data_IF_511262531998
#
_entry.id   IF_511262531998
#
_cell.length_a   1.000
_cell.length_b   1.000
_cell.length_c   1.000
_cell.angle_alpha   90.00
_cell.angle_beta   90.00
_cell.angle_gamma   90.00
#
_symmetry.space_group_name_H-M   'P 1'
#
loop_
_entity.id
_entity.type
_entity.pdbx_description
1 polymer ?
#
# COMPACT_ATOMS: atom_id res chain seq x y z
N UNK A 1 -14.52 -6.70 19.35
CA UNK A 1 -16.21 -6.57 18.46
C UNK A 1 -16.04 -6.66 16.83
N UNK A 2 -17.32 -7.41 16.76
CA UNK A 2 -17.66 -7.62 15.22
C UNK A 2 -18.05 -6.50 14.69
N UNK A 3 -17.80 -5.85 13.74
CA UNK A 3 -18.21 -5.02 12.55
C UNK A 3 -19.17 -5.19 11.25
N UNK A 4 -19.62 -4.48 10.73
CA UNK A 4 -19.96 -4.43 9.45
C UNK A 4 -20.21 -3.27 8.77
N UNK A 5 -19.86 -2.78 7.77
CA UNK A 5 -20.14 -1.48 7.09
C UNK A 5 -20.86 -1.65 5.79
N UNK A 6 -21.86 -0.62 6.14
CA UNK A 6 -23.05 -0.72 4.64
C UNK A 6 -22.84 0.90 4.13
N UNK A 7 -22.33 0.45 3.08
CA UNK A 7 -22.30 1.87 2.06
C UNK A 7 -23.44 1.80 1.41
N UNK A 8 -24.12 3.07 1.75
CA UNK A 8 -25.54 3.76 0.86
C UNK A 8 -25.14 4.51 -0.28
N UNK A 9 -25.21 4.34 -1.62
CA UNK A 9 -25.20 5.40 -2.68
C UNK A 9 -25.38 4.33 -3.98
N UNK A 10 -25.87 5.01 -4.79
CA UNK A 10 -26.32 4.17 -6.38
C UNK A 10 -24.96 4.39 -6.68
N UNK A 11 -24.39 5.59 -6.94
CA UNK A 11 -23.27 5.32 -7.10
C UNK A 11 -21.86 4.82 -7.21
N UNK A 12 -21.82 4.05 -5.98
CA UNK A 12 -21.03 2.93 -5.61
C UNK A 12 -21.16 1.69 -6.68
N UNK A 13 -22.13 0.92 -6.58
CA UNK A 13 -23.16 0.46 -7.26
C UNK A 13 -22.80 0.32 -9.10
N UNK A 14 -23.17 1.46 -9.12
CA UNK A 14 -22.71 1.85 -11.02
C UNK A 14 -21.03 1.83 -10.98
N UNK A 15 -20.67 1.51 -10.13
CA UNK A 15 -18.95 1.82 -10.32
C UNK A 15 -17.88 3.36 -10.71
N UNK A 16 -19.13 4.33 -10.46
CA UNK A 16 -18.94 5.77 -10.71
C UNK A 16 -17.81 6.09 -9.53
N UNK A 17 -17.96 5.69 -7.97
CA UNK A 17 -16.46 5.92 -7.23
C UNK A 17 -16.32 4.62 -7.05
N UNK A 18 -15.00 4.56 -6.51
CA UNK A 18 -13.96 3.72 -5.65
C UNK A 18 -14.98 3.90 -4.40
N UNK A 19 -14.95 3.08 -3.21
CA UNK A 19 -16.05 2.80 -1.62
C UNK A 19 -14.50 3.14 -1.28
N UNK A 20 -13.81 3.83 -0.86
CA UNK A 20 -12.96 4.49 -0.08
C UNK A 20 -13.00 4.85 1.11
N UNK A 21 -14.50 5.06 1.82
CA UNK A 21 -14.78 5.09 3.21
C UNK A 21 -14.63 3.79 3.77
N UNK A 22 -15.33 2.57 2.75
CA UNK A 22 -14.97 1.53 3.62
C UNK A 22 -13.66 1.17 4.04
N UNK A 23 -12.96 1.47 2.75
CA UNK A 23 -11.48 0.92 3.43
C UNK A 23 -10.73 1.82 4.71
N UNK A 24 -10.99 3.03 4.41
CA UNK A 24 -10.30 3.92 5.43
C UNK A 24 -11.37 3.31 6.67
N UNK A 25 -12.32 3.07 6.97
CA UNK A 25 -13.40 2.19 8.26
C UNK A 25 -12.76 1.16 8.64
N UNK A 26 -12.80 0.27 7.59
CA UNK A 26 -11.64 -1.03 7.95
C UNK A 26 -10.15 -1.01 8.50
N UNK A 27 -9.37 0.07 8.30
CA UNK A 27 -8.27 0.47 8.92
C UNK A 27 -8.11 0.84 9.87
N UNK A 28 -9.23 2.19 9.70
CA UNK A 28 -9.11 2.09 11.56
C UNK A 28 -9.84 1.73 12.68
N UNK A 29 -10.28 0.71 11.91
CA UNK A 29 -11.55 -0.10 12.96
C UNK A 29 -10.25 -1.31 13.09
N UNK A 30 -9.64 -1.71 12.57
CA UNK A 30 -8.62 -2.78 12.72
C UNK A 30 -7.42 -1.79 13.71
N UNK A 31 -7.19 -0.90 13.50
CA UNK A 31 -5.98 0.29 14.61
C UNK A 31 -6.50 -0.31 16.18
N UNK A 32 -7.73 0.05 15.96
CA UNK A 32 -8.73 0.03 17.44
C UNK A 32 -9.04 -1.46 18.09
N UNK A 33 -8.57 -2.55 16.99
CA UNK A 33 -8.73 -3.81 17.71
C UNK A 33 -10.56 -4.42 17.58
N UNK A 34 -11.08 -3.61 16.91
CA UNK A 34 -12.13 -3.96 15.55
C UNK A 34 -12.28 -4.53 14.76
N UNK A 35 -12.53 -5.92 14.64
CA UNK A 35 -12.72 -6.92 13.39
C UNK A 35 -13.60 -6.40 12.35
N UNK A 36 -13.76 -5.99 10.99
CA UNK A 36 -14.47 -6.05 10.46
C UNK A 36 -14.42 -7.21 9.63
N UNK A 37 -15.89 -7.93 9.45
CA UNK A 37 -16.13 -9.03 8.84
C UNK A 37 -16.85 -8.78 7.32
N UNK A 38 -18.00 -8.09 7.51
CA UNK A 38 -18.90 -7.37 6.48
C UNK A 38 -18.72 -6.01 5.84
N UNK A 39 -18.56 -6.02 4.81
CA UNK A 39 -18.36 -4.82 3.95
C UNK A 39 -19.75 -5.20 3.11
N UNK A 40 -21.27 -4.26 2.95
CA UNK A 40 -21.79 -4.12 1.42
C UNK A 40 -21.98 -3.03 1.37
N UNK A 41 -22.35 -3.05 -0.55
CA UNK A 41 -22.79 -1.69 -1.12
C UNK A 41 -24.29 -1.98 -0.84
N UNK A 42 -24.91 -0.92 -0.89
CA UNK A 42 -26.77 -0.65 -1.14
C UNK A 42 -26.89 0.74 -1.94
N UNK A 43 -27.76 0.62 -2.90
CA UNK A 43 -28.11 1.57 -3.65
C UNK A 43 -29.53 2.26 -2.48
N UNK A 44 -29.78 3.47 -2.96
CA UNK A 44 -30.59 4.55 -2.02
C UNK A 44 -32.23 4.11 -2.36
N UNK A 45 -32.24 2.58 -1.94
CA UNK A 45 -33.48 2.40 -1.36
C UNK A 45 -33.75 1.68 -0.21
N UNK A 46 -35.04 1.97 0.37
CA UNK A 46 -35.59 1.97 2.03
C UNK A 46 -35.61 0.13 2.37
N UNK A 47 -36.57 -0.51 1.05
CA UNK A 47 -36.60 -1.92 1.19
C UNK A 47 -35.13 -2.88 1.66
N UNK A 48 -34.48 -2.47 0.57
CA UNK A 48 -33.31 -3.16 0.53
C UNK A 48 -32.03 -2.85 1.72
N UNK A 49 -31.95 -1.49 2.03
CA UNK A 49 -31.13 -1.02 3.55
C UNK A 49 -32.11 -1.86 4.64
N UNK A 50 -33.51 -1.91 4.78
CA UNK A 50 -34.02 -2.10 6.10
C UNK A 50 -33.38 -4.01 5.84
N UNK A 51 -33.86 -4.46 5.03
CA UNK A 51 -33.27 -6.14 5.12
C UNK A 51 -31.66 -6.45 5.31
N UNK A 52 -30.78 -5.31 4.50
CA UNK A 52 -29.39 -5.33 5.63
C UNK A 52 -29.42 -5.11 6.78
N UNK A 53 -30.15 -4.53 7.17
CA UNK A 53 -30.24 -4.05 8.97
C UNK A 53 -30.60 -5.53 9.34
N UNK A 54 -31.47 -5.94 9.05
CA UNK A 54 -31.98 -7.17 9.91
C UNK A 54 -30.75 -8.37 9.57
N UNK A 55 -29.76 -8.28 8.69
CA UNK A 55 -29.06 -9.31 8.64
C UNK A 55 -27.80 -9.09 9.33
N UNK A 56 -27.66 -7.41 9.21
CA UNK A 56 -26.33 -6.89 9.70
C UNK A 56 -26.58 -6.97 11.67
N UNK A 57 -27.76 -6.63 12.26
CA UNK A 57 -28.07 -6.98 13.47
C UNK A 57 -27.92 -8.62 14.17
N UNK A 58 -28.30 -9.59 13.51
CA UNK A 58 -27.93 -10.83 13.82
C UNK A 58 -26.50 -11.20 13.93
N UNK A 59 -25.51 -10.80 12.93
CA UNK A 59 -23.96 -10.77 13.26
C UNK A 59 -23.25 -10.31 13.04
N UNK A 60 -23.20 -8.73 13.68
CA UNK A 60 -22.28 -7.59 14.07
C UNK A 60 -22.83 -6.54 15.52
N UNK A 61 -21.85 -6.59 16.55
CA UNK A 61 -22.06 -5.98 17.07
C UNK A 61 -22.20 -4.30 17.31
N UNK A 62 -21.54 -4.08 15.97
CA UNK A 62 -21.44 -2.75 15.59
C UNK A 62 -21.56 -2.43 13.76
N UNK A 63 -22.44 -1.80 13.74
CA UNK A 63 -23.19 -1.64 12.17
C UNK A 63 -22.56 0.07 12.15
N UNK A 64 -21.90 0.05 10.85
CA UNK A 64 -21.92 1.41 10.71
C UNK A 64 -22.10 1.63 9.02
N UNK A 65 -22.84 2.69 8.59
CA UNK A 65 -23.60 3.39 7.83
C UNK A 65 -22.99 4.48 7.33
N UNK A 66 -22.96 4.61 5.92
CA UNK A 66 -21.84 5.48 5.29
C UNK A 66 -22.82 6.13 4.37
N UNK A 67 -23.18 7.38 3.96
CA UNK A 67 -24.01 8.08 2.76
C UNK A 67 -25.46 7.79 2.67
N UNK A 68 -26.13 8.96 2.04
CA UNK A 68 -27.72 9.06 2.27
C UNK A 68 -27.87 9.83 3.29
N UNK A 69 -26.75 10.84 4.07
CA UNK A 69 -27.40 11.64 4.72
C UNK A 69 -27.45 12.90 4.53
N UNK A 70 -28.00 13.51 3.13
CA UNK A 70 -27.83 15.45 2.31
C UNK A 70 -29.15 15.25 2.50
N UNK A 71 -29.92 16.26 2.10
CA UNK A 71 -31.04 16.57 2.09
C UNK A 71 -31.99 16.27 0.67
N UNK A 72 -31.74 15.37 -0.21
CA UNK A 72 -32.61 14.71 -1.27
C UNK A 72 -33.15 13.78 -0.64
N UNK A 73 -34.59 13.65 -1.27
CA UNK A 73 -35.18 12.92 -1.51
C UNK A 73 -34.26 11.26 -1.33
N UNK A 74 -33.53 11.11 -2.18
CA UNK A 74 -32.78 9.66 -1.70
C UNK A 74 -31.65 9.32 -0.66
N UNK A 75 -32.03 10.71 0.02
CA UNK A 75 -31.05 10.18 1.20
C UNK A 75 -31.86 10.03 2.20
N UNK A 76 -31.97 8.79 2.17
CA UNK A 76 -32.59 7.86 3.25
C UNK A 76 -32.09 7.41 4.35
N UNK A 77 -31.12 7.13 4.79
CA UNK A 77 -30.36 6.09 5.69
C UNK A 77 -30.86 7.02 6.71
N UNK A 78 -31.20 7.67 7.53
CA UNK A 78 -31.42 7.87 9.11
C UNK A 78 -32.72 7.23 9.15
N UNK A 79 -33.87 7.88 8.56
CA UNK A 79 -35.25 7.37 8.09
C UNK A 79 -35.53 6.00 7.95
N UNK A 80 -34.66 5.94 7.27
CA UNK A 80 -34.99 3.87 7.29
C UNK A 80 -34.11 3.79 9.03
N UNK A 81 -33.21 3.62 9.52
CA UNK A 81 -32.93 3.10 10.72
C UNK A 81 -33.29 3.45 11.72
N UNK A 82 -33.91 4.57 11.72
CA UNK A 82 -35.04 4.83 12.79
C UNK A 82 -36.33 3.99 12.92
N UNK A 83 -37.07 3.76 11.52
CA UNK A 83 -38.04 2.98 11.13
C UNK A 83 -37.66 1.51 11.38
N UNK A 84 -36.56 1.16 11.45
CA UNK A 84 -35.86 -0.20 11.48
C UNK A 84 -35.85 -0.37 12.98
N UNK A 85 -35.17 0.60 13.83
CA UNK A 85 -35.46 0.72 15.48
C UNK A 85 -36.22 0.58 16.33
N UNK A 86 -37.73 1.25 15.50
CA UNK A 86 -39.13 1.64 15.88
C UNK A 86 -38.45 2.96 16.95
N UNK A 87 -37.72 3.72 16.64
CA UNK A 87 -37.80 5.39 16.99
C UNK A 87 -38.46 6.32 15.84
N UNK A 88 -38.37 7.56 16.66
CA UNK A 88 -38.42 9.08 15.62
C UNK A 88 -37.42 9.66 15.23
N UNK A 89 -37.14 10.18 14.67
CA UNK A 89 -36.61 11.47 14.22
C UNK A 89 -36.50 12.93 14.88
N UNK A 90 -35.61 13.19 15.36
CA UNK A 90 -35.36 14.62 16.56
C UNK A 90 -34.19 15.21 15.54
N UNK A 91 -34.54 16.66 16.01
CA UNK A 91 -33.45 17.67 15.62
C UNK A 91 -32.36 17.77 16.69
N UNK A 92 -30.68 17.75 15.87
CA UNK A 92 -30.03 17.82 16.97
C UNK A 92 -29.88 19.15 17.14
N UNK A 93 -29.97 20.52 18.20
CA UNK A 93 -29.68 21.61 18.65
C UNK A 93 -28.41 21.86 17.90
N UNK A 94 -27.74 21.46 18.05
CA UNK A 94 -26.36 22.07 17.35
C UNK A 94 -26.18 21.76 16.23
N UNK A 95 -26.78 20.98 15.21
CA UNK A 95 -26.27 20.98 13.84
C UNK A 95 -27.45 21.96 13.31
N UNK A 96 -28.57 22.52 14.41
CA UNK A 96 -29.38 23.20 13.52
C UNK A 96 -29.32 24.66 13.60
N UNK A 97 -28.47 24.85 14.82
CA UNK A 97 -27.64 26.28 14.95
C UNK A 97 -26.83 26.40 13.06
N UNK A 98 -26.01 25.69 13.32
CA UNK A 98 -25.01 25.48 12.48
C UNK A 98 -25.62 25.51 11.01
N UNK A 99 -27.20 25.13 10.66
CA UNK A 99 -27.59 25.24 9.77
C UNK A 99 -28.19 26.11 9.54
N UNK A 100 -28.65 27.24 10.44
CA UNK A 100 -29.23 28.40 10.38
C UNK A 100 -28.36 29.45 10.31
N UNK A 101 -26.71 29.08 10.48
CA UNK A 101 -25.78 29.89 10.20
C UNK A 101 -25.19 29.85 9.09
N UNK A 102 -25.16 28.73 8.30
CA UNK A 102 -24.62 28.45 7.19
C UNK A 102 -25.50 29.40 5.86
N UNK A 103 -26.75 29.03 6.31
CA UNK A 103 -28.14 29.94 5.63
C UNK A 103 -28.01 31.44 5.97
N UNK A 104 -28.15 31.83 6.70
CA UNK A 104 -27.35 33.26 7.21
C UNK A 104 -26.52 34.10 6.61
N UNK A 105 -25.17 33.73 6.50
CA UNK A 105 -24.31 34.08 5.76
C UNK A 105 -23.83 34.02 4.29
N UNK A 106 -25.38 32.78 3.79
CA UNK A 106 -25.06 32.86 2.44
C UNK A 106 -26.42 32.73 1.52
N UNK A 107 -26.64 34.53 1.66
CA UNK A 107 -28.11 34.66 1.14
C UNK A 107 -28.10 34.08 -0.35
N UNK A 108 -27.29 33.86 -1.23
CA UNK A 108 -27.65 33.39 -2.80
C UNK A 108 -27.52 31.73 -2.54
N UNK A 109 -27.92 31.72 -1.47
CA UNK A 109 -28.24 30.11 -1.70
C UNK A 109 -30.06 30.08 -0.68
N UNK A 110 -30.78 29.33 -1.26
CA UNK A 110 -32.46 29.11 -0.98
C UNK A 110 -31.94 27.97 -0.26
N UNK A 111 -32.81 28.25 0.99
CA UNK A 111 -32.87 27.16 2.01
C UNK A 111 -34.02 26.43 1.73
N UNK A 112 -34.41 24.85 1.44
CA UNK A 112 -35.35 24.30 1.53
C UNK A 112 -35.92 23.35 2.75
N UNK A 113 -37.11 23.06 2.54
CA UNK A 113 -37.36 22.12 3.57
C UNK A 113 -36.71 21.44 3.57
N UNK A 114 -36.02 20.96 2.84
CA UNK A 114 -35.43 19.65 2.93
C UNK A 114 -33.93 19.55 3.51
N UNK A 115 -33.14 20.71 3.53
CA UNK A 115 -32.34 21.06 4.55
C UNK A 115 -32.14 20.82 5.98
N UNK A 116 -33.33 20.90 6.38
CA UNK A 116 -33.92 20.64 7.76
C UNK A 116 -33.79 18.97 7.99
N UNK A 117 -33.28 17.75 7.11
CA UNK A 117 -33.07 16.55 7.09
C UNK A 117 -31.48 16.21 7.79
N UNK A 118 -30.88 17.18 7.39
CA UNK A 118 -29.38 17.30 8.05
C UNK A 118 -29.26 17.59 9.03
N UNK A 119 -29.54 18.33 9.47
CA UNK A 119 -30.02 18.49 11.33
C UNK A 119 -30.51 17.09 12.15
N UNK A 120 -31.28 16.51 11.19
CA UNK A 120 -31.59 14.99 12.14
C UNK A 120 -30.95 13.78 12.59
N UNK A 121 -31.25 13.48 13.64
CA UNK A 121 -30.20 12.17 14.04
C UNK A 121 -31.73 11.16 14.61
N UNK A 122 -31.58 10.19 14.78
CA UNK A 122 -32.51 9.09 15.28
C UNK A 122 -32.55 9.08 16.36
N UNK A 123 -34.02 9.18 16.97
CA UNK A 123 -34.35 10.13 19.17
C UNK A 123 -32.98 8.99 19.64
N UNK A 124 -32.52 9.27 20.59
CA UNK A 124 -31.57 8.67 21.87
C UNK A 124 -30.35 8.23 20.86
N UNK A 125 -30.26 9.10 19.73
CA UNK A 125 -28.60 8.60 19.53
C UNK A 125 -27.65 9.97 20.28
N UNK A 126 -26.89 9.19 20.49
CA UNK A 126 -25.72 10.59 20.37
C UNK A 126 -24.95 11.23 19.36
N UNK A 127 -25.25 12.61 19.22
CA UNK A 127 -24.49 13.15 17.57
C UNK A 127 -23.28 13.04 17.25
N UNK A 128 -22.89 13.14 16.48
CA UNK A 128 -21.37 12.91 15.84
C UNK A 128 -21.44 14.25 15.17
N UNK A 129 -20.77 15.21 15.74
CA UNK A 129 -20.53 16.80 14.75
C UNK A 129 -19.91 16.61 13.14
N UNK A 130 -20.24 17.34 12.49
CA UNK A 130 -19.82 17.22 11.22
C UNK A 130 -19.05 18.92 10.83
N UNK A 131 -17.96 18.34 10.81
CA UNK A 131 -16.84 20.03 11.32
C UNK A 131 -16.82 20.31 9.98
N UNK A 132 -17.09 19.87 8.43
CA UNK A 132 -16.50 20.17 6.99
C UNK A 132 -18.00 20.33 6.50
N UNK A 133 -18.98 19.71 6.73
CA UNK A 133 -20.45 19.89 6.42
C UNK A 133 -21.51 20.10 6.83
N UNK A 134 -22.66 19.81 6.71
CA UNK A 134 -23.86 20.40 7.33
C UNK A 134 -24.56 19.02 7.59
N UNK A 135 -24.61 17.58 7.44
CA UNK A 135 -25.43 16.31 7.72
C UNK A 135 -24.58 15.82 9.58
N UNK A 136 -25.14 16.21 9.90
CA UNK A 136 -24.97 15.33 11.55
C UNK A 136 -24.94 14.13 11.44
N UNK A 137 -23.85 13.12 12.05
CA UNK A 137 -24.11 11.60 12.26
C UNK A 137 -25.06 11.48 13.16
N UNK A 138 -24.56 10.17 13.70
CA UNK A 138 -25.13 9.65 14.94
C UNK A 138 -24.95 8.49 15.26
N UNK A 139 -24.40 7.89 16.66
CA UNK A 139 -24.30 6.79 17.43
C UNK A 139 -25.61 6.46 18.00
N UNK A 140 -26.22 5.76 18.35
CA UNK A 140 -26.59 4.78 19.07
C UNK A 140 -26.58 3.47 19.41
N UNK A 141 -27.02 2.86 20.74
CA UNK A 141 -26.56 1.41 21.20
C UNK A 141 -27.87 0.90 21.16
N UNK A 142 -28.73 -0.50 20.47
CA UNK A 142 -30.14 -0.86 20.71
C UNK A 142 -29.57 -2.28 20.92
N UNK A 143 -30.25 -3.11 22.10
CA UNK A 143 -30.16 -4.51 22.01
C UNK A 143 -28.67 -5.13 21.53
N UNK A 144 -27.76 -4.22 22.12
CA UNK A 144 -26.34 -4.95 22.09
C UNK A 144 -26.06 -4.56 20.78
N UNK A 145 -26.59 -3.92 20.30
CA UNK A 145 -25.52 -3.63 19.02
C UNK A 145 -25.59 -1.96 18.80
N UNK A 146 -24.34 -1.69 18.25
CA UNK A 146 -24.32 -0.44 18.42
C UNK A 146 -24.30 0.43 16.42
N UNK A 147 -24.97 0.76 16.40
CA UNK A 147 -25.25 1.64 14.70
C UNK A 147 -24.86 2.95 15.00
N UNK A 148 -23.99 3.40 14.06
CA UNK A 148 -23.51 4.77 13.50
C UNK A 148 -23.38 4.96 12.13
N UNK A 149 -24.06 6.62 12.48
CA UNK A 149 -24.39 6.79 10.59
C UNK A 149 -23.82 7.83 10.27
N UNK A 150 -22.81 8.27 9.47
CA UNK A 150 -21.92 8.82 8.60
C UNK A 150 -22.18 9.61 7.38
N UNK A 151 -21.47 10.60 6.84
CA UNK A 151 -21.87 11.07 6.09
C UNK A 151 -20.82 10.37 4.28
N UNK A 152 -21.21 10.50 3.53
CA UNK A 152 -21.24 9.49 2.21
C UNK A 152 -19.57 10.59 1.75
N UNK A 153 -19.13 11.86 1.95
CA UNK A 153 -18.06 12.53 1.39
C UNK A 153 -16.76 12.08 2.05
N UNK A 154 -15.54 11.63 1.31
CA UNK A 154 -14.77 11.22 2.79
C UNK A 154 -14.07 12.60 3.53
N UNK A 155 -14.30 14.13 2.85
CA UNK A 155 -13.80 14.60 3.55
C UNK A 155 -14.51 14.99 4.67
N UNK A 156 -15.66 14.68 4.59
CA UNK A 156 -16.98 14.97 6.16
C UNK A 156 -16.59 13.77 7.08
N UNK A 157 -16.48 12.34 6.09
CA UNK A 157 -16.64 10.95 6.90
C UNK A 157 -15.34 10.64 7.75
N UNK A 158 -14.24 11.16 7.40
CA UNK A 158 -12.74 11.08 8.08
C UNK A 158 -12.78 12.24 9.33
N UNK A 159 -13.06 13.27 9.21
CA UNK A 159 -12.64 13.87 10.48
C UNK A 159 -13.75 13.18 11.21
N UNK A 160 -15.25 12.93 11.24
CA UNK A 160 -15.80 12.84 12.44
C UNK A 160 -15.61 11.22 12.93
N UNK A 161 -14.99 9.94 12.14
CA UNK A 161 -14.42 9.30 12.44
C UNK A 161 -13.46 9.46 13.15
N UNK A 162 -12.25 9.95 13.25
CA UNK A 162 -11.23 10.28 14.00
C UNK A 162 -11.55 11.18 14.96
N UNK A 163 -12.31 11.79 15.20
CA UNK A 163 -12.78 12.60 16.57
C UNK A 163 -14.10 12.55 17.30
N UNK A 164 -14.79 11.78 16.50
CA UNK A 164 -16.15 11.76 16.94
C UNK A 164 -16.65 9.65 17.37
N UNK A 165 -16.20 8.81 16.33
CA UNK A 165 -16.59 7.33 16.69
C UNK A 165 -15.15 6.87 17.24
N UNK A 166 -14.14 6.82 17.01
CA UNK A 166 -13.26 5.95 17.16
C UNK A 166 -12.81 6.26 18.96
N UNK A 167 -12.81 7.56 19.55
CA UNK A 167 -13.01 7.49 20.49
C UNK A 167 -13.91 7.10 21.75
N UNK A 168 -14.71 6.75 20.91
CA UNK A 168 -16.09 6.34 21.55
C UNK A 168 -16.48 4.63 21.85
N UNK A 169 -15.41 4.09 20.79
CA UNK A 169 -15.08 2.75 20.56
C UNK A 169 -13.94 2.46 21.44
N UNK A 170 -14.52 2.38 22.64
CA UNK A 170 -13.14 1.77 23.13
C UNK A 170 -13.12 -0.11 23.41
N UNK A 171 -11.91 -0.28 22.93
CA UNK A 171 -11.57 -1.85 22.93
C UNK A 171 -10.63 -2.04 23.46
N UNK A 172 -10.22 -2.83 24.43
CA UNK A 172 -9.51 -3.79 25.77
C UNK A 172 -8.34 -4.00 25.08
N UNK A 173 -7.76 -3.85 24.08
CA UNK A 173 -6.75 -4.38 23.17
C UNK A 173 -6.41 -3.74 21.57
N UNK A 174 -5.16 -3.38 20.81
CA UNK A 174 -5.08 -2.59 20.03
C UNK A 174 -4.68 -3.93 18.93
N UNK A 175 -4.60 -3.48 17.38
CA UNK A 175 -4.26 -4.45 16.61
C UNK A 175 -2.58 -3.30 16.25
N UNK A 176 -1.80 -4.66 16.44
CA UNK A 176 -0.25 -4.60 16.20
C UNK A 176 0.25 -4.80 15.08
N UNK A 177 0.80 -4.09 14.53
CA UNK A 177 1.53 -5.34 12.54
C UNK A 177 2.53 -4.93 12.53
N UNK A 178 3.32 -5.42 11.95
CA UNK A 178 4.59 -5.60 11.12
C UNK A 178 4.82 -5.83 10.17
N UNK A 179 5.64 -5.49 8.78
CA UNK A 179 5.54 -5.59 7.65
C UNK A 179 6.64 -6.47 7.39
N UNK A 180 7.02 -7.51 6.92
CA UNK A 180 8.60 -8.14 6.37
C UNK A 180 8.34 -7.59 5.07
N UNK A 181 9.29 -7.75 3.81
CA UNK A 181 9.53 -7.83 2.81
C UNK A 181 10.53 -8.42 2.32
N UNK A 182 10.10 -9.57 1.19
CA UNK A 182 11.09 -10.41 0.62
C UNK A 182 11.78 -10.08 -0.68
N UNK A 183 12.88 -10.39 -1.05
CA UNK A 183 13.39 -9.96 -2.70
C UNK A 183 13.59 -11.25 -3.16
N UNK A 184 13.59 -11.75 -4.38
CA UNK A 184 14.11 -13.48 -4.82
C UNK A 184 13.29 -14.27 -4.42
N UNK A 185 12.32 -14.14 -4.02
CA UNK A 185 10.83 -15.45 -3.66
C UNK A 185 9.44 -15.04 -4.29
N UNK A 186 9.59 -16.15 -4.72
CA UNK A 186 7.66 -15.99 -5.20
C UNK A 186 6.63 -16.36 -3.81
N UNK A 187 5.63 -15.68 -4.08
CA UNK A 187 4.51 -15.95 -3.21
C UNK A 187 4.34 -17.25 -2.59
N UNK A 188 4.02 -18.03 -4.01
CA UNK A 188 4.04 -19.59 -3.63
C UNK A 188 4.64 -20.34 -2.83
N UNK A 189 6.22 -20.15 -3.33
CA UNK A 189 6.92 -20.51 -2.30
C UNK A 189 7.08 -20.40 -1.20
N UNK A 190 6.75 -18.86 -0.96
CA UNK A 190 6.86 -18.21 0.70
C UNK A 190 6.12 -18.91 1.13
N UNK A 191 4.81 -19.20 0.66
CA UNK A 191 3.36 -20.11 1.48
C UNK A 191 3.49 -21.01 2.10
N UNK A 192 4.23 -21.85 0.47
CA UNK A 192 4.49 -23.47 1.34
C UNK A 192 6.03 -23.52 2.19
N UNK A 193 6.59 -22.50 2.14
CA UNK A 193 7.72 -22.77 3.68
C UNK A 193 7.08 -22.85 4.63
N UNK A 194 5.91 -21.70 4.68
CA UNK A 194 5.65 -20.95 5.69
C UNK A 194 4.24 -22.02 6.15
N UNK A 195 3.53 -22.83 5.50
CA UNK A 195 2.08 -23.55 5.41
C UNK A 195 2.18 -24.14 6.98
N UNK A 196 2.89 -24.24 7.43
CA UNK A 196 2.83 -24.66 9.06
C UNK A 196 2.37 -24.09 10.06
N UNK A 197 2.72 -22.89 9.87
CA UNK A 197 2.48 -21.89 10.53
C UNK A 197 1.43 -20.80 9.91
N UNK A 198 1.31 -21.06 8.90
CA UNK A 198 -0.48 -20.33 8.23
C UNK A 198 -1.57 -21.50 8.68
N UNK A 199 -1.29 -22.42 8.55
CA UNK A 199 -2.53 -23.35 8.57
C UNK A 199 -3.01 -23.75 10.52
N UNK A 200 -1.64 -23.77 11.33
CA UNK A 200 -1.89 -23.54 12.98
C UNK A 200 -2.47 -22.02 13.03
N UNK A 201 -2.44 -21.12 12.69
CA UNK A 201 -2.35 -19.61 13.11
C UNK A 201 -3.61 -19.25 13.55
N UNK A 202 -4.25 -18.38 14.87
CA UNK A 202 -4.61 -18.14 15.48
C UNK A 202 -4.60 -16.73 15.79
N UNK A 203 -3.26 -16.29 16.64
CA UNK A 203 -3.08 -15.03 17.17
C UNK A 203 -1.56 -15.33 17.71
N UNK A 204 -0.29 -14.61 16.96
CA UNK A 204 -0.83 -13.69 16.16
C UNK A 204 -1.12 -14.21 14.42
N UNK A 205 -1.57 -13.68 13.41
CA UNK A 205 -1.79 -13.92 12.31
C UNK A 205 -0.37 -13.58 10.85
N UNK A 206 -0.44 -14.06 10.16
CA UNK A 206 0.20 -14.06 8.91
C UNK A 206 -0.40 -13.73 8.17
N UNK A 207 0.04 -13.16 7.04
CA UNK A 207 -0.70 -12.68 5.27
C UNK A 207 0.66 -12.24 4.81
N UNK A 208 0.84 -13.06 3.80
CA UNK A 208 1.58 -12.74 2.48
C UNK A 208 0.38 -12.02 1.26
N UNK A 209 1.58 -10.74 0.65
CA UNK A 209 0.89 -10.18 -0.15
C UNK A 209 2.06 -10.15 -1.60
N UNK A 210 1.65 -10.68 -2.95
CA UNK A 210 2.69 -10.40 -3.51
C UNK A 210 2.50 -9.04 -4.14
N UNK A 211 3.43 -8.01 -4.53
CA UNK A 211 4.07 -6.91 -5.84
C UNK A 211 4.78 -7.72 -7.04
N UNK A 212 4.80 -7.04 -7.66
CA UNK A 212 5.73 -6.89 -9.26
C UNK A 212 6.36 -7.63 -8.40
N UNK A 213 7.61 -8.67 -8.62
CA UNK A 213 9.68 -9.06 -8.54
C UNK A 213 9.36 -9.02 -6.34
N UNK A 214 8.50 -8.87 -5.83
CA UNK A 214 8.54 -8.76 -4.42
C UNK A 214 7.31 -9.50 -3.76
N UNK A 215 8.15 -10.03 -2.32
CA UNK A 215 6.65 -10.51 -1.46
C UNK A 215 6.20 -9.68 -0.31
N UNK A 216 5.29 -9.36 0.30
CA UNK A 216 5.54 -8.97 1.37
C UNK A 216 4.47 -9.92 2.23
N UNK A 217 5.04 -10.31 4.03
CA UNK A 217 4.50 -10.47 5.30
C UNK A 217 3.83 -9.84 6.08
N UNK A 218 2.79 -10.08 6.46
CA UNK A 218 2.34 -8.96 7.63
C UNK A 218 1.98 -9.67 8.82
N UNK A 219 2.63 -9.52 9.62
CA UNK A 219 2.46 -10.43 10.42
C UNK A 219 1.29 -9.12 11.69
N UNK A 220 0.38 -9.97 12.21
CA UNK A 220 -0.50 -8.83 13.21
C UNK A 220 -1.26 -9.68 14.24
N UNK A 221 -1.08 -8.69 15.64
CA UNK A 221 -1.55 -9.03 16.36
C UNK A 221 -1.87 -8.51 17.30
N UNK A 222 -3.28 -8.82 18.56
CA UNK A 222 -3.90 -8.10 19.47
C UNK A 222 -3.29 -8.04 20.62
N UNK A 223 -2.87 -7.12 20.96
CA UNK A 223 -2.45 -6.67 22.20
C UNK A 223 -2.91 -5.74 23.05
N UNK A 224 -2.41 -5.56 24.36
CA UNK A 224 -2.98 -4.51 25.16
C UNK A 224 -1.65 -3.14 25.45
N UNK A 225 -0.41 -3.64 25.23
CA UNK A 225 0.53 -2.51 24.76
C UNK A 225 1.26 -3.08 23.63
N UNK A 226 2.19 -1.91 23.15
CA UNK A 226 3.48 -2.26 22.36
C UNK A 226 4.27 -3.33 22.36
N UNK A 227 4.54 -2.99 23.74
CA UNK A 227 5.77 -4.09 24.59
C UNK A 227 5.22 -5.79 24.28
N UNK A 228 4.11 -6.09 24.74
CA UNK A 228 3.28 -7.28 24.19
C UNK A 228 3.11 -7.69 22.98
N UNK A 229 2.91 -6.95 22.01
CA UNK A 229 2.67 -6.98 20.44
C UNK A 229 3.82 -7.65 19.78
N UNK A 230 5.52 -6.88 20.48
CA UNK A 230 6.66 -7.03 20.20
C UNK A 230 7.12 -7.77 20.43
N UNK A 231 6.63 -8.79 21.81
CA UNK A 231 7.30 -9.93 22.16
C UNK A 231 6.76 -11.14 21.63
N UNK A 232 5.52 -11.33 21.30
CA UNK A 232 4.68 -11.85 19.94
C UNK A 232 5.25 -12.01 18.64
N UNK A 233 4.84 -10.87 18.02
CA UNK A 233 5.58 -10.89 16.72
C UNK A 233 6.85 -10.65 16.67
N UNK A 234 7.85 -10.78 17.51
CA UNK A 234 9.48 -11.00 17.30
C UNK A 234 9.23 -12.81 17.54
N UNK A 235 8.37 -13.46 18.23
CA UNK A 235 8.99 -14.88 18.33
C UNK A 235 8.20 -15.62 17.13
N UNK A 236 7.44 -14.76 16.16
CA UNK A 236 6.68 -15.31 15.12
C UNK A 236 7.70 -14.95 13.78
N UNK A 237 8.14 -13.98 14.01
CA UNK A 237 8.89 -13.55 13.15
C UNK A 237 10.33 -14.22 13.51
N UNK A 238 11.29 -14.77 14.46
CA UNK A 238 12.20 -15.52 14.37
C UNK A 238 12.10 -16.73 13.50
N UNK A 239 11.16 -17.77 13.92
CA UNK A 239 10.25 -18.33 13.37
C UNK A 239 10.50 -18.37 12.01
N UNK A 240 10.15 -17.26 11.25
CA UNK A 240 9.81 -17.28 9.92
C UNK A 240 11.26 -16.95 9.14
N UNK A 241 11.84 -16.28 9.48
CA UNK A 241 13.53 -15.69 9.60
C UNK A 241 14.46 -16.71 9.30
N UNK A 242 14.25 -17.93 10.36
CA UNK A 242 15.08 -18.96 10.31
C UNK A 242 14.85 -20.21 9.27
N UNK A 243 13.71 -20.05 8.55
CA UNK A 243 13.25 -21.55 7.55
C UNK A 243 14.40 -20.49 6.51
N UNK A 244 14.37 -21.69 5.17
CA UNK A 244 15.12 -21.56 3.94
C UNK A 244 14.03 -21.61 2.92
N UNK A 245 14.85 -21.19 1.53
CA UNK A 245 13.84 -21.07 0.32
C UNK A 245 14.54 -22.49 0.03
N UNK A 246 13.66 -23.06 -0.88
CA UNK A 246 13.78 -24.50 -1.64
C UNK A 246 15.29 -24.33 -2.14
N UNK A 247 15.77 -23.71 -2.78
CA UNK A 247 17.56 -23.56 -3.20
C UNK A 247 18.42 -23.32 -1.45
N UNK A 248 18.02 -23.38 -0.41
CA UNK A 248 18.89 -23.20 0.62
C UNK A 248 19.20 -21.78 1.35
N UNK A 249 18.62 -21.15 0.29
CA UNK A 249 18.53 -19.60 1.21
C UNK A 249 18.20 -19.27 2.12
N UNK A 250 18.58 -18.53 3.20
CA UNK A 250 17.76 -18.00 4.19
C UNK A 250 16.81 -17.18 4.14
N UNK A 251 15.42 -17.12 4.82
CA UNK A 251 14.78 -15.79 4.49
C UNK A 251 15.35 -14.42 5.37
N UNK A 252 16.04 -14.79 6.49
CA UNK A 252 16.50 -13.69 6.77
C UNK A 252 17.71 -13.34 5.58
N UNK A 253 18.45 -13.62 4.80
CA UNK A 253 19.01 -13.45 3.58
C UNK A 253 18.64 -12.28 2.93
N UNK A 254 17.41 -12.85 2.60
CA UNK A 254 16.30 -12.50 1.30
C UNK A 254 14.75 -11.47 1.78
N UNK A 255 14.90 -11.49 3.11
CA UNK A 255 14.55 -9.98 3.94
C UNK A 255 14.88 -8.98 4.11
N UNK A 256 14.78 -7.56 2.84
CA UNK A 256 15.58 -6.85 2.58
C UNK A 256 14.76 -5.17 3.82
N UNK A 257 13.73 -5.52 3.96
CA UNK A 257 13.27 -4.59 5.10
C UNK A 257 11.97 -5.27 5.81
N UNK A 258 11.60 -3.59 6.82
CA UNK A 258 10.24 -3.65 7.46
C UNK A 258 9.29 -2.33 7.03
N UNK A 259 8.35 -2.47 6.92
CA UNK A 259 6.85 -1.39 7.13
C UNK A 259 6.48 -1.20 5.81
N UNK A 260 5.42 -0.95 5.57
CA UNK A 260 4.51 -0.67 4.40
C UNK A 260 5.15 -0.19 3.35
N UNK A 261 6.07 1.29 3.89
CA UNK A 261 6.33 2.66 2.58
C UNK A 261 7.75 2.19 2.32
N UNK A 262 8.41 0.79 2.57
CA UNK A 262 9.89 0.74 3.09
C UNK A 262 10.36 -0.04 1.39
N UNK A 263 10.96 0.42 0.53
CA UNK A 263 11.16 -0.39 -0.67
C UNK A 263 12.88 -0.44 -1.18
N UNK A 264 13.73 -1.19 -1.99
CA UNK A 264 14.92 -1.46 -2.47
C UNK A 264 15.47 -0.49 -2.47
N UNK A 265 14.67 0.69 -2.75
CA UNK A 265 15.15 2.17 -3.39
C UNK A 265 15.44 3.01 -2.60
N UNK A 266 14.46 2.83 -1.58
CA UNK A 266 14.71 3.65 -0.40
C UNK A 266 15.64 3.38 0.73
N UNK A 267 15.46 2.56 0.76
CA UNK A 267 16.83 1.49 1.35
C UNK A 267 18.66 1.92 0.93
N UNK A 268 18.23 1.82 -0.57
CA UNK A 268 19.59 2.23 -0.98
C UNK A 268 19.92 3.19 -0.89
N UNK A 269 19.03 3.99 -1.30
CA UNK A 269 19.00 5.71 -1.17
C UNK A 269 19.74 6.22 0.27
N UNK A 270 18.80 6.11 1.16
CA UNK A 270 19.62 6.05 2.56
C UNK A 270 20.83 5.71 2.88
N UNK A 271 21.32 4.54 2.59
CA UNK A 271 22.47 4.00 2.78
C UNK A 271 23.61 4.76 2.31
N UNK A 272 23.40 4.96 0.98
CA UNK A 272 24.17 6.46 0.34
C UNK A 272 24.35 7.71 0.77
N UNK A 273 23.30 7.65 0.87
CA UNK A 273 22.94 9.36 1.47
C UNK A 273 23.93 9.02 2.99
N UNK A 274 24.12 8.39 4.12
CA UNK A 274 24.38 7.80 4.75
C UNK A 274 26.06 7.47 4.76
N UNK A 275 26.45 6.82 4.34
CA UNK A 275 28.19 6.29 3.83
C UNK A 275 28.34 7.58 2.98
N UNK A 276 27.94 8.17 2.41
CA UNK A 276 27.78 9.41 1.84
C UNK A 276 28.80 9.15 0.55
N UNK A 277 28.11 7.94 -0.46
CA UNK A 277 28.58 7.32 -1.34
C UNK A 277 27.70 7.93 -2.77
N UNK A 278 28.33 7.90 -3.68
CA UNK A 278 27.41 8.56 -5.07
C UNK A 278 27.34 6.76 -6.05
N UNK A 279 26.30 7.15 -6.76
CA UNK A 279 25.93 6.09 -7.77
C UNK A 279 25.37 6.53 -9.35
N UNK A 280 25.85 6.23 -10.16
CA UNK A 280 25.38 6.69 -11.56
C UNK A 280 24.86 5.39 -12.12
N UNK A 281 24.35 4.84 -13.58
CA UNK A 281 24.17 3.87 -14.00
C UNK A 281 24.02 4.36 -15.60
N UNK A 282 24.26 2.92 -16.63
CA UNK A 282 24.12 2.94 -17.78
C UNK A 282 22.90 1.86 -18.17
N UNK A 283 21.74 2.83 -18.81
CA UNK A 283 20.39 2.14 -18.59
C UNK A 283 19.93 1.25 -20.24
N UNK A 284 20.20 0.30 -20.63
CA UNK A 284 19.59 -0.29 -21.94
C UNK A 284 17.90 -0.40 -22.08
N UNK A 285 17.75 -1.54 -21.52
CA UNK A 285 16.35 -2.28 -21.86
C UNK A 285 15.29 -1.51 -20.98
N UNK A 286 15.87 -0.87 -19.46
CA UNK A 286 15.26 -0.15 -18.12
C UNK A 286 14.92 1.32 -18.72
N UNK A 287 15.67 1.91 -20.41
CA UNK A 287 15.81 3.42 -20.40
C UNK A 287 15.41 4.41 -19.74
N UNK A 288 16.26 4.16 -18.62
CA UNK A 288 16.53 5.48 -17.23
C UNK A 288 15.34 5.02 -16.43
N UNK A 289 14.69 3.71 -16.17
CA UNK A 289 13.84 3.56 -15.03
C UNK A 289 14.27 3.53 -13.78
N UNK A 290 15.87 3.09 -13.87
CA UNK A 290 16.57 2.92 -12.72
C UNK A 290 16.65 4.01 -12.16
N UNK A 291 17.15 5.31 -13.07
CA UNK A 291 17.40 6.54 -12.52
C UNK A 291 16.34 7.11 -12.30
N UNK A 292 14.84 7.17 -12.75
CA UNK A 292 14.03 7.89 -12.54
C UNK A 292 13.56 7.38 -10.97
N UNK A 293 13.56 5.99 -10.68
CA UNK A 293 13.16 5.42 -9.61
C UNK A 293 13.91 6.38 -8.55
N UNK A 294 15.53 6.72 -8.94
CA UNK A 294 16.66 7.20 -8.00
C UNK A 294 15.88 8.51 -7.46
N UNK A 295 15.18 9.20 -8.63
CA UNK A 295 14.94 10.65 -8.63
C UNK A 295 13.69 10.95 -7.89
N UNK A 296 12.81 10.29 -7.75
CA UNK A 296 11.22 10.14 -6.76
C UNK A 296 12.13 10.81 -5.26
N UNK A 297 13.15 10.44 -5.07
CA UNK A 297 13.54 10.58 -3.34
C UNK A 297 14.04 11.95 -3.31
N UNK A 298 13.86 12.98 -2.47
CA UNK A 298 14.44 14.00 -1.83
C UNK A 298 15.64 14.04 -1.79
N UNK A 299 15.97 14.95 -1.92
CA UNK A 299 18.06 14.86 -1.48
C UNK A 299 18.69 14.10 -2.79
N UNK A 300 18.15 13.51 -3.58
CA UNK A 300 19.01 12.52 -4.19
C UNK A 300 20.52 13.13 -5.26
N UNK A 301 19.89 14.05 -5.33
CA UNK A 301 21.25 14.99 -5.74
C UNK A 301 22.37 15.41 -5.57
N UNK A 302 22.37 14.63 -3.98
CA UNK A 302 23.95 14.52 -2.95
C UNK A 302 24.51 13.27 -3.37
N UNK A 303 23.76 12.21 -3.82
CA UNK A 303 24.38 10.76 -4.06
C UNK A 303 24.39 10.22 -5.62
N UNK A 304 23.28 11.17 -6.48
CA UNK A 304 23.42 10.88 -7.85
C UNK A 304 23.46 12.04 -8.84
N UNK A 305 24.16 12.19 -9.85
CA UNK A 305 24.59 13.31 -10.45
C UNK A 305 24.52 13.26 -11.75
N UNK A 306 23.83 12.15 -12.24
CA UNK A 306 23.22 11.66 -13.12
C UNK A 306 23.87 10.08 -14.24
N UNK A 307 23.72 10.04 -15.65
CA UNK A 307 24.23 8.60 -15.80
C UNK A 307 23.54 8.76 -17.77
N UNK A 308 23.42 7.22 -18.29
CA UNK A 308 23.55 7.04 -19.22
C UNK A 308 22.08 6.26 -19.98
N UNK A 309 21.73 6.69 -20.67
CA UNK A 309 20.72 5.88 -21.52
C UNK A 309 20.99 5.40 -22.95
N UNK A 310 21.63 3.84 -22.91
CA UNK A 310 22.71 3.46 -24.39
C UNK A 310 21.91 2.66 -25.13
N UNK A 311 20.69 2.99 -25.84
CA UNK A 311 19.44 1.67 -26.31
C UNK A 311 20.52 0.90 -27.47
N UNK A 312 21.20 1.48 -27.97
CA UNK A 312 21.35 0.59 -29.68
C UNK A 312 23.08 0.44 -28.98
N UNK A 313 23.54 0.00 -29.96
CA UNK A 313 24.93 -0.23 -29.91
C UNK A 313 25.74 0.60 -30.24
N UNK A 314 25.47 1.35 -31.31
CA UNK A 314 26.03 2.43 -31.63
C UNK A 314 25.85 3.63 -30.36
N UNK A 315 25.11 3.90 -29.83
CA UNK A 315 25.18 5.15 -28.61
C UNK A 315 26.16 4.08 -27.28
N UNK A 316 25.89 3.02 -26.67
CA UNK A 316 26.58 1.88 -26.01
C UNK A 316 27.91 2.44 -26.46
N UNK A 317 28.43 2.14 -27.76
CA UNK A 317 29.99 2.42 -28.49
C UNK A 317 30.40 3.85 -27.87
N UNK A 318 29.50 5.07 -28.39
CA UNK A 318 29.74 6.39 -28.77
C UNK A 318 29.97 6.97 -26.96
N UNK A 319 29.00 6.89 -26.16
CA UNK A 319 28.86 7.78 -24.90
C UNK A 319 29.39 7.01 -23.63
N UNK A 320 29.80 5.47 -24.21
CA UNK A 320 30.80 5.29 -22.78
C UNK A 320 31.93 4.76 -23.09
N UNK A 321 32.26 5.02 -24.06
CA UNK A 321 33.58 5.07 -25.19
C UNK A 321 34.22 3.09 -24.96
N UNK A 322 33.28 2.50 -25.18
CA UNK A 322 33.01 1.10 -25.51
C UNK A 322 33.76 0.53 -26.90
N UNK A 323 34.27 -0.21 -27.23
CA UNK A 323 35.16 -0.58 -28.71
C UNK A 323 33.95 -1.08 -29.32
N UNK A 324 33.38 -0.70 -30.37
CA UNK A 324 32.45 -1.00 -31.23
C UNK A 324 32.35 -2.78 -31.77
N UNK A 325 33.66 -2.74 -32.20
CA UNK A 325 34.13 -4.22 -32.64
C UNK A 325 33.86 -4.98 -31.50
N UNK A 326 34.14 -4.93 -30.29
CA UNK A 326 34.12 -5.61 -28.70
C UNK A 326 32.48 -5.50 -28.80
N UNK A 327 31.38 -4.80 -28.97
CA UNK A 327 30.34 -4.91 -28.63
C UNK A 327 29.72 -5.48 -29.88
N UNK A 328 30.48 -6.06 -30.86
CA UNK A 328 29.87 -7.25 -32.01
C UNK A 328 30.19 -8.19 -31.70
N UNK A 329 31.22 -8.46 -31.20
CA UNK A 329 31.92 -9.72 -30.60
C UNK A 329 31.30 -10.45 -29.61
N UNK A 330 30.98 -9.83 -28.23
CA UNK A 330 30.34 -10.05 -27.53
C UNK A 330 28.99 -10.18 -27.34
N UNK A 331 28.30 -9.59 -28.20
CA UNK A 331 26.88 -9.00 -28.39
C UNK A 331 26.65 -8.05 -27.28
N UNK A 332 25.52 -7.27 -27.59
CA UNK A 332 24.81 -6.39 -26.93
C UNK A 332 24.14 -6.51 -25.35
N UNK A 333 23.21 -8.32 -25.53
CA UNK A 333 22.94 -8.50 -24.18
C UNK A 333 23.99 -9.82 -23.66
N UNK A 334 24.87 -9.10 -22.89
CA UNK A 334 26.04 -10.10 -22.38
C UNK A 334 26.44 -9.65 -21.24
N UNK A 335 27.22 -10.65 -20.68
CA UNK A 335 28.06 -10.24 -19.32
C UNK A 335 28.87 -9.62 -19.16
N UNK A 336 29.91 -9.52 -20.69
CA UNK A 336 31.07 -8.89 -20.67
C UNK A 336 30.35 -7.05 -21.20
N UNK A 337 29.15 -6.80 -21.87
CA UNK A 337 28.75 -5.97 -22.33
C UNK A 337 28.11 -4.94 -20.94
N UNK A 338 27.41 -5.73 -19.95
CA UNK A 338 26.88 -5.18 -18.55
C UNK A 338 27.89 -4.93 -17.71
N UNK A 339 29.43 -5.33 -17.61
CA UNK A 339 30.35 -5.19 -16.97
C UNK A 339 30.91 -3.92 -17.28
N UNK A 340 31.19 -3.76 -18.74
CA UNK A 340 32.03 -2.62 -19.69
C UNK A 340 30.92 -1.35 -19.28
N UNK A 341 29.47 -1.19 -19.73
CA UNK A 341 28.62 -0.69 -19.33
C UNK A 341 28.76 0.32 -17.61
N UNK A 342 29.08 -0.53 -16.90
CA UNK A 342 28.62 -0.51 -15.52
C UNK A 342 29.92 0.57 -15.40
N UNK A 343 31.40 -0.06 -15.57
CA UNK A 343 33.08 0.41 -15.51
C UNK A 343 32.90 1.82 -16.00
N UNK A 344 32.29 1.49 -17.34
CA UNK A 344 32.60 3.20 -18.28
C UNK A 344 31.58 4.62 -17.59
N UNK A 345 30.52 3.82 -17.21
CA UNK A 345 29.58 4.71 -15.99
C UNK A 345 30.17 5.60 -15.10
N UNK A 346 30.26 4.70 -13.94
CA UNK A 346 31.40 5.02 -12.94
C UNK A 346 32.65 6.05 -13.27
N UNK A 347 33.32 5.36 -14.15
CA UNK A 347 34.81 6.43 -14.49
C UNK A 347 33.70 7.16 -15.19
N UNK A 348 33.00 7.51 -16.02
CA UNK A 348 32.42 9.23 -16.82
C UNK A 348 32.22 9.92 -15.38
N UNK A 349 31.50 9.54 -14.52
CA UNK A 349 30.86 10.42 -13.70
C UNK A 349 31.79 10.52 -12.42
N UNK A 350 32.59 9.50 -12.11
CA UNK A 350 33.33 9.63 -11.04
C UNK A 350 33.02 9.28 -9.82
N UNK A 351 31.75 8.21 -10.16
CA UNK A 351 31.05 7.87 -8.89
C UNK A 351 31.67 6.76 -8.47
N UNK A 352 31.22 6.11 -7.00
CA UNK A 352 31.36 5.15 -6.04
C UNK A 352 31.25 3.99 -6.61
N UNK A 353 29.87 3.81 -7.24
CA UNK A 353 28.89 2.70 -7.82
C UNK A 353 28.80 3.48 -8.95
N UNK A 354 28.79 2.23 -10.21
CA UNK A 354 28.26 2.43 -11.36
C UNK A 354 27.32 1.15 -11.57
N UNK A 355 26.16 1.14 -11.96
CA UNK A 355 25.01 0.03 -12.22
C UNK A 355 24.63 0.06 -13.77
N UNK A 356 24.31 -1.19 -14.23
CA UNK A 356 24.19 -1.29 -15.33
C UNK A 356 23.49 -1.97 -15.85
N UNK A 357 22.31 -1.87 -16.68
CA UNK A 357 21.28 -3.03 -17.03
C UNK A 357 20.96 -3.08 -18.62
N UNK A 358 21.68 -4.46 -19.17
CA UNK A 358 21.06 -5.01 -20.27
C UNK A 358 20.90 -5.76 -20.68
N UNK A 359 19.59 -6.21 -21.38
CA UNK A 359 18.79 -7.35 -21.63
C UNK A 359 17.83 -7.70 -22.76
N UNK A 360 16.79 -8.12 -22.71
CA UNK A 360 15.71 -8.59 -23.85
C UNK A 360 14.85 -8.64 -23.00
N UNK A 361 14.00 -7.49 -22.49
CA UNK A 361 12.72 -6.83 -22.22
C UNK A 361 11.72 -7.88 -23.18
N UNK A 362 11.66 -8.43 -24.29
CA UNK A 362 10.56 -9.44 -25.09
C UNK A 362 9.71 -7.89 -25.75
N UNK A 363 8.68 -8.83 -26.12
CA UNK A 363 8.32 -9.93 -26.41
C UNK A 363 9.35 -10.77 -27.27
N UNK A 364 10.08 -10.24 -28.21
CA UNK A 364 10.55 -10.98 -29.20
C UNK A 364 12.29 -11.62 -28.27
N UNK A 365 12.81 -12.53 -28.75
CA UNK A 365 14.17 -13.00 -28.54
C UNK A 365 15.59 -12.01 -29.25
N UNK A 366 16.47 -11.78 -28.29
CA UNK A 366 17.67 -10.83 -29.54
C UNK A 366 19.27 -11.77 -29.20
N UNK A 367 19.49 -11.54 -30.22
CA UNK A 367 21.13 -12.43 -30.14
C UNK A 367 20.98 -13.45 -29.35
N UNK A 368 19.89 -14.51 -29.93
CA UNK A 368 19.97 -16.21 -28.96
C UNK A 368 19.50 -16.07 -27.54
N UNK A 369 19.41 -14.72 -26.85
CA UNK A 369 18.85 -14.55 -25.69
C UNK A 369 17.09 -14.57 -25.27
N UNK A 370 16.37 -15.33 -25.10
CA UNK A 370 14.90 -15.08 -25.01
C UNK A 370 14.47 -13.87 -24.10
N UNK A 371 13.25 -13.37 -24.30
CA UNK A 371 12.53 -12.30 -23.47
C UNK A 371 12.76 -12.64 -22.11
N UNK A 372 12.95 -12.00 -21.27
CA UNK A 372 13.10 -11.88 -19.79
C UNK A 372 14.87 -12.26 -19.19
N UNK A 373 15.55 -12.67 -20.60
CA UNK A 373 17.26 -12.03 -19.78
C UNK A 373 17.85 -10.98 -20.08
N UNK A 374 18.12 -10.49 -18.24
CA UNK A 374 18.86 -9.11 -18.26
C UNK A 374 20.10 -9.74 -17.24
N UNK A 375 21.35 -8.66 -18.19
CA UNK A 375 22.36 -8.96 -17.60
C UNK A 375 22.19 -7.61 -16.60
N UNK A 376 22.92 -7.88 -15.56
CA UNK A 376 23.11 -6.87 -14.71
C UNK A 376 24.25 -6.62 -14.04
N UNK A 377 24.75 -5.53 -14.11
CA UNK A 377 26.34 -5.26 -13.57
C UNK A 377 26.34 -4.47 -12.47
N UNK A 378 26.96 -4.01 -11.47
CA UNK A 378 27.57 -3.21 -10.24
C UNK A 378 29.12 -2.95 -10.37
N UNK A 379 29.44 -1.83 -10.82
CA UNK A 379 31.16 -1.80 -10.53
C UNK A 379 31.47 -1.07 -9.63
N UNK A 380 32.43 -1.16 -9.02
CA UNK A 380 32.77 -0.89 -7.64
C UNK A 380 34.48 -0.53 -7.82
N UNK A 381 35.40 0.23 -6.76
CA UNK A 381 36.86 0.18 -6.57
C UNK A 381 37.48 -1.10 -6.22
N UNK A 382 36.78 -1.84 -6.27
CA UNK A 382 37.79 -3.43 -5.86
C UNK A 382 37.10 -3.98 -7.13
N UNK A 383 36.30 -3.89 -7.81
CA UNK A 383 35.69 -4.61 -8.80
C UNK A 383 34.34 -4.42 -9.85
N UNK A 384 33.83 -5.73 -10.76
CA UNK A 384 32.69 -5.33 -11.04
C UNK A 384 32.16 -6.85 -10.44
N UNK A 385 30.63 -6.70 -10.28
CA UNK A 385 30.24 -8.17 -10.21
C UNK A 385 29.14 -7.88 -11.34
N UNK A 386 28.72 -9.32 -11.73
CA UNK A 386 27.55 -9.14 -13.02
C UNK A 386 26.72 -10.45 -12.62
N UNK A 387 25.44 -10.52 -12.54
CA UNK A 387 24.87 -11.35 -12.23
C UNK A 387 23.63 -11.59 -13.68
N UNK A 388 22.98 -12.55 -13.65
CA UNK A 388 22.13 -12.74 -15.15
C UNK A 388 21.28 -13.02 -14.02
N UNK A 389 19.73 -12.09 -15.01
CA UNK A 389 18.48 -12.72 -14.18
C UNK A 389 17.68 -12.95 -15.43
N UNK A 390 16.41 -13.97 -15.11
CA UNK A 390 16.17 -14.50 -16.06
C UNK A 390 14.81 -14.11 -15.66
N UNK A 391 13.66 -13.39 -15.95
CA UNK A 391 12.69 -12.68 -15.76
C UNK A 391 11.79 -13.36 -16.66
N UNK A 392 11.72 -15.04 -16.95
CA UNK A 392 10.64 -15.61 -17.95
C UNK A 392 9.15 -14.76 -17.29
N UNK A 393 8.07 -14.86 -18.53
CA UNK A 393 6.86 -15.15 -18.99
C UNK A 393 6.09 -14.34 -17.76
N UNK A 394 6.46 -12.81 -18.03
CA UNK A 394 6.49 -11.18 -17.62
C UNK A 394 6.27 -10.73 -18.72
N UNK A 395 5.05 -9.47 -18.76
CA UNK A 395 5.26 -8.65 -19.21
C UNK A 395 6.61 -7.68 -19.49
N UNK A 396 6.35 -7.43 -20.74
CA UNK A 396 7.52 -5.89 -20.95
C UNK A 396 7.82 -4.90 -19.64
N UNK A 397 6.61 -4.40 -19.37
CA UNK A 397 6.71 -3.55 -18.32
C UNK A 397 7.51 -4.05 -17.35
N UNK A 398 6.93 -5.18 -16.72
CA UNK A 398 7.44 -6.21 -15.42
C UNK A 398 8.60 -7.00 -15.85
N UNK A 399 8.99 -6.86 -16.26
CA UNK A 399 11.00 -7.16 -16.68
C UNK A 399 11.72 -5.85 -16.64
N UNK A 400 11.47 -4.78 -17.34
CA UNK A 400 11.79 -3.74 -17.16
C UNK A 400 11.84 -3.19 -15.16
N UNK A 401 10.74 -3.38 -14.80
CA UNK A 401 10.83 -3.21 -13.15
C UNK A 401 11.40 -3.79 -12.57
N UNK A 402 11.09 -5.21 -12.86
CA UNK A 402 12.36 -6.52 -11.88
C UNK A 402 13.41 -6.30 -12.41
N UNK A 403 14.19 -6.37 -13.15
CA UNK A 403 15.42 -5.61 -13.51
C UNK A 403 15.89 -4.61 -12.53
N UNK A 404 14.93 -3.31 -12.39
CA UNK A 404 15.81 -2.62 -11.60
C UNK A 404 15.27 -3.01 -10.72
N UNK A 405 14.46 -3.73 -9.83
CA UNK A 405 14.94 -4.46 -8.29
C UNK A 405 16.06 -4.93 -7.89
N UNK A 406 16.14 -5.98 -9.13
CA UNK A 406 17.72 -6.95 -9.05
C UNK A 406 19.08 -5.69 -9.22
N UNK A 407 18.63 -5.00 -9.69
CA UNK A 407 19.69 -3.81 -9.67
C UNK A 407 19.88 -2.92 -7.79
N UNK A 408 18.60 -2.79 -7.56
CA UNK A 408 18.58 -2.25 -6.07
C UNK A 408 19.81 -2.90 -5.52
N UNK A 409 18.71 -3.93 -5.50
CA UNK A 409 19.10 -5.38 -4.50
C UNK A 409 20.66 -5.39 -4.23
N UNK A 410 21.41 -5.54 -5.54
CA UNK A 410 22.97 -5.70 -6.24
C UNK A 410 23.53 -4.50 -5.42
N UNK A 411 23.12 -3.57 -5.05
CA UNK A 411 23.51 -2.14 -4.50
C UNK A 411 23.32 -2.14 -3.04
N UNK A 412 22.28 -2.75 -2.51
CA UNK A 412 21.87 -2.76 -1.01
C UNK A 412 22.85 -3.79 -0.41
N UNK A 413 23.40 -4.76 -1.03
CA UNK A 413 24.72 -6.25 -0.56
C UNK A 413 25.83 -5.78 -0.89
N UNK A 414 26.34 -4.61 -1.59
CA UNK A 414 27.17 -4.10 -1.66
C UNK A 414 27.81 -3.22 -0.57
N UNK A 415 26.67 -2.63 -0.20
CA UNK A 415 26.64 -1.23 0.47
C UNK A 415 26.72 -1.91 2.69
N UNK A 416 25.90 -2.99 2.54
CA UNK A 416 25.84 -4.14 3.88
C UNK A 416 27.58 -4.40 3.69
N UNK A 417 27.72 -4.32 5.23
CA UNK A 417 29.05 -4.97 5.62
C UNK A 417 29.06 -6.42 6.05
N UNK A 418 29.86 -7.33 5.72
CA UNK A 418 29.28 -8.55 6.14
C UNK A 418 29.17 -9.20 7.72
N UNK A 419 28.39 -8.12 8.60
CA UNK A 419 27.38 -8.47 9.72
C UNK A 419 26.03 -7.66 9.46
N UNK A 420 25.71 -6.96 8.75
CA UNK A 420 24.73 -6.02 8.60
C UNK A 420 23.34 -6.70 8.07
N UNK A 421 23.74 -7.93 8.11
CA UNK A 421 22.38 -8.55 6.86
C UNK A 421 21.48 -8.75 8.44
N UNK A 422 19.74 -7.87 8.39
CA UNK A 422 19.15 -7.74 9.16
C UNK A 422 18.58 -8.69 10.64
#
# INVERSE_FOLDING_TARGET
>A
MKAEIIAVGTEILTGQIVNTNAQFLSEKLAEIGVDVYFQTAVGDNEARLLSLLEIAQNRSSLVILTGGLGPTEDDLTKQTLAQFLGRDLTFDPQAQVKLDDFFAHRPDYARTPNNERQAQIVQGSTPLPNETGLAVGGMIEVAGVTYVVLPGPPSELKPMVLNEVLPRLTTGSKLYSRVLRFFGIGESQLVTILSDLIDQQTDPTLAPYAKTGEVTLRLSTKAKSQEEADRVLDTLEQKILERETFEGVSLREICYGYGEETSLASLVVEELKKQKKTITAAESLTAGLFQATLADFSGVSAIFKGGFVTYSLEEKAKMLDIPHAELEKHGVVSAFTAEKMAEQARIKTQSDFGISLTGVAGPDSLEGHPAGTVFIALAQASGTEVIQANIAGRSRADVREIAVLHAFNLVRKALLSDGDLL
#
